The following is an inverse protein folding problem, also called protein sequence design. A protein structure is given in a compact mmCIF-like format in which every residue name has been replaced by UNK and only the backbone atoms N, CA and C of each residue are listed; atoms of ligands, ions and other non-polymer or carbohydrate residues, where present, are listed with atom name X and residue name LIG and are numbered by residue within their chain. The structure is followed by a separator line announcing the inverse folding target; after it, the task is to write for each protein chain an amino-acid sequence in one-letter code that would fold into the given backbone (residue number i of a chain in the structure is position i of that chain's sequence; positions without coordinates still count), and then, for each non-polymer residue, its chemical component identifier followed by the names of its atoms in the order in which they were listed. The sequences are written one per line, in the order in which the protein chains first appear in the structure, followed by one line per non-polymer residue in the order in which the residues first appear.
data_IF_224664990346
#
_entry.id   IF_224664990346
#
_cell.length_a   1.000
_cell.length_b   1.000
_cell.length_c   1.000
_cell.angle_alpha   90.00
_cell.angle_beta   90.00
_cell.angle_gamma   90.00
#
_symmetry.space_group_name_H-M   'P 1'
#
loop_
_entity.id
_entity.type
_entity.pdbx_description
1 polymer ?
#
# COMPACT_ATOMS: atom_id res chain seq x y z
N UNK A 1 23.70 43.26 48.91
CA UNK A 1 23.23 44.03 48.01
C UNK A 1 22.31 43.31 47.29
N UNK A 2 20.55 43.08 48.08
CA UNK A 2 19.76 42.89 47.15
C UNK A 2 19.58 43.24 45.89
N UNK A 3 19.64 41.89 44.97
CA UNK A 3 19.70 41.93 42.97
C UNK A 3 18.34 42.89 43.27
N UNK A 4 17.99 43.91 42.08
CA UNK A 4 16.92 44.71 41.72
C UNK A 4 16.27 43.77 41.06
N UNK A 5 16.64 42.51 40.45
CA UNK A 5 15.97 41.77 39.61
C UNK A 5 14.68 41.13 40.01
N UNK A 6 15.22 40.83 41.51
CA UNK A 6 14.25 40.10 42.29
C UNK A 6 12.52 40.65 42.67
N UNK A 7 12.92 42.18 43.13
CA UNK A 7 11.95 42.93 44.00
C UNK A 7 10.79 43.53 42.52
N UNK A 8 11.74 42.92 41.38
CA UNK A 8 10.36 43.86 39.77
C UNK A 8 10.12 42.43 39.57
N UNK A 9 10.52 40.97 39.79
CA UNK A 9 9.70 39.95 39.76
C UNK A 9 8.06 39.76 40.36
N UNK A 10 8.74 39.83 41.48
CA UNK A 10 7.47 39.90 42.74
C UNK A 10 6.68 41.02 42.65
N UNK A 11 7.02 42.17 42.11
CA UNK A 11 6.01 43.27 42.04
C UNK A 11 5.33 42.70 40.92
N UNK A 12 5.08 42.64 39.50
CA UNK A 12 4.70 41.86 38.34
C UNK A 12 4.10 41.28 38.79
N UNK A 13 4.54 39.58 39.29
CA UNK A 13 3.65 38.65 39.73
C UNK A 13 2.76 39.13 41.19
N UNK A 14 2.64 40.03 41.92
CA UNK A 14 1.68 40.76 42.70
C UNK A 14 0.30 41.51 41.75
N UNK A 15 1.37 42.45 40.80
CA UNK A 15 -0.13 43.17 40.01
C UNK A 15 -1.14 42.23 38.87
N UNK A 16 0.37 41.20 38.71
CA UNK A 16 -1.05 39.83 37.44
C UNK A 16 -2.37 39.17 39.07
N UNK A 17 -1.49 38.91 39.94
CA UNK A 17 -2.73 38.58 40.63
C UNK A 17 -3.81 39.57 41.47
N UNK A 18 -3.54 40.62 41.20
CA UNK A 18 -4.56 41.28 41.61
C UNK A 18 -5.93 41.62 40.10
N UNK A 19 -5.09 41.57 39.13
CA UNK A 19 -5.91 41.40 38.15
C UNK A 19 -6.55 40.50 37.97
N UNK A 20 -6.35 39.23 38.23
CA UNK A 20 -6.84 38.13 38.21
C UNK A 20 -8.23 37.93 38.79
N UNK A 21 -7.90 38.64 40.19
CA UNK A 21 -9.49 38.33 41.16
C UNK A 21 -9.53 39.74 40.51
N UNK A 22 -9.79 40.46 40.07
CA UNK A 22 -10.62 41.59 39.51
C UNK A 22 -11.37 41.10 38.59
N UNK A 23 -10.80 40.40 37.90
CA UNK A 23 -11.54 39.54 36.60
C UNK A 23 -12.41 38.21 37.13
N UNK A 24 -11.88 37.32 37.97
CA UNK A 24 -13.23 36.72 39.10
C UNK A 24 -14.14 37.33 39.12
N UNK A 25 -13.88 38.65 40.25
CA UNK A 25 -15.01 38.98 40.81
C UNK A 25 -16.00 39.37 39.98
N UNK A 26 -15.60 40.04 38.68
CA UNK A 26 -16.43 40.32 37.29
C UNK A 26 -17.23 39.52 36.75
N UNK A 27 -16.39 37.82 36.79
CA UNK A 27 -17.22 36.77 36.63
C UNK A 27 -18.73 36.15 37.29
N UNK A 28 -18.71 37.02 38.39
CA UNK A 28 -19.56 37.08 39.36
C UNK A 28 -20.76 37.65 39.47
N UNK A 29 -20.44 39.15 38.89
CA UNK A 29 -21.27 40.15 39.34
C UNK A 29 -22.04 40.15 38.10
N UNK A 30 -23.37 38.76 38.17
CA UNK A 30 -24.21 39.26 37.26
C UNK A 30 -25.36 40.82 37.19
N UNK A 31 -25.22 41.21 36.09
CA UNK A 31 -26.33 42.34 36.43
C UNK A 31 -25.68 43.75 35.15
N UNK A 32 -24.62 44.27 35.21
CA UNK A 32 -25.27 45.37 34.45
C UNK A 32 -24.09 45.45 32.94
N UNK A 33 -24.43 45.10 31.81
CA UNK A 33 -23.56 45.08 30.76
C UNK A 33 -23.13 45.97 29.95
N UNK A 34 -23.32 47.58 30.60
CA UNK A 34 -22.63 48.22 29.86
C UNK A 34 -21.61 48.80 30.47
N UNK A 35 -21.68 48.48 32.48
CA UNK A 35 -20.37 48.79 32.89
C UNK A 35 -19.21 47.93 32.70
N UNK A 36 -19.77 46.33 32.92
CA UNK A 36 -18.82 45.18 32.21
C UNK A 36 -17.78 45.67 31.02
N UNK A 37 -18.43 45.95 29.86
CA UNK A 37 -17.88 46.82 28.72
C UNK A 37 -16.48 47.38 29.23
N UNK A 38 -16.74 48.79 29.96
CA UNK A 38 -15.62 49.25 30.01
C UNK A 38 -14.94 48.84 31.31
N UNK A 39 -14.63 48.25 31.95
CA UNK A 39 -14.24 47.15 32.55
C UNK A 39 -13.33 46.18 31.98
N UNK A 40 -13.74 45.91 31.22
CA UNK A 40 -13.17 44.73 30.04
C UNK A 40 -11.81 45.14 29.61
N UNK A 41 -12.65 46.47 28.68
CA UNK A 41 -11.62 47.70 28.40
C UNK A 41 -10.41 48.25 29.37
N UNK A 42 -10.55 47.84 30.14
CA UNK A 42 -9.57 48.67 31.14
C UNK A 42 -8.67 47.21 31.44
N UNK A 43 -9.02 46.37 31.77
CA UNK A 43 -8.19 45.32 31.99
C UNK A 43 -7.68 45.06 30.86
N UNK A 44 -8.10 44.86 29.74
CA UNK A 44 -7.55 44.78 28.48
C UNK A 44 -6.24 45.56 28.11
N UNK A 45 -6.48 46.84 28.78
CA UNK A 45 -5.33 47.88 28.31
C UNK A 45 -4.30 47.80 29.95
N UNK A 46 -4.61 46.85 31.11
CA UNK A 46 -3.60 46.29 31.64
C UNK A 46 -2.89 45.79 31.40
N UNK A 47 -3.81 44.97 30.99
CA UNK A 47 -3.05 43.43 30.13
C UNK A 47 -1.64 43.50 28.83
N UNK A 48 -2.21 44.65 28.31
CA UNK A 48 -1.17 44.93 27.34
C UNK A 48 -0.31 45.56 28.16
N UNK A 49 0.01 46.53 28.71
CA UNK A 49 0.87 46.92 29.57
C UNK A 49 1.94 46.10 29.87
N UNK A 50 1.29 44.98 31.06
CA UNK A 50 2.24 44.76 31.34
C UNK A 50 2.89 43.48 30.44
N UNK A 51 2.08 42.97 29.34
CA UNK A 51 2.89 42.52 28.19
C UNK A 51 4.11 42.88 27.81
N UNK A 52 3.48 44.22 27.60
CA UNK A 52 5.26 44.97 27.10
C UNK A 52 5.95 45.23 27.94
N UNK A 53 5.82 45.41 29.01
CA UNK A 53 7.08 45.42 30.46
C UNK A 53 7.56 43.99 30.59
N UNK A 54 6.83 43.13 30.55
CA UNK A 54 7.96 41.45 30.52
C UNK A 54 8.47 41.56 28.90
N UNK A 55 7.80 42.33 27.85
CA UNK A 55 9.17 42.03 26.75
C UNK A 55 10.14 43.12 26.87
N UNK A 56 10.13 44.12 27.38
CA UNK A 56 11.80 45.24 28.22
C UNK A 56 12.01 44.61 28.69
N UNK A 57 11.93 43.81 29.95
CA UNK A 57 12.53 42.89 30.89
C UNK A 57 13.24 41.86 30.07
N UNK A 58 12.45 41.13 29.25
CA UNK A 58 13.17 40.14 28.63
C UNK A 58 14.40 40.84 27.86
N UNK A 59 14.28 42.12 26.77
CA UNK A 59 15.26 42.34 25.98
C UNK A 59 16.62 42.97 26.88
N UNK A 60 16.41 43.73 27.97
CA UNK A 60 16.74 43.48 29.01
C UNK A 60 17.85 42.19 30.28
N UNK A 61 17.08 41.48 29.98
CA UNK A 61 17.73 40.16 30.62
C UNK A 61 18.28 39.67 29.66
N UNK A 62 18.72 39.77 27.93
CA UNK A 62 19.14 39.10 27.16
C UNK A 62 20.12 39.65 26.57
N UNK A 63 20.22 41.36 26.91
CA UNK A 63 21.68 42.18 27.19
C UNK A 63 22.45 41.58 28.03
N UNK A 64 21.74 40.81 29.40
CA UNK A 64 22.84 40.87 30.56
C UNK A 64 23.24 39.22 29.93
N UNK A 65 22.71 38.15 29.74
CA UNK A 65 22.88 37.13 29.01
C UNK A 65 23.99 37.20 27.71
N UNK A 66 24.06 38.06 27.05
CA UNK A 66 25.32 38.13 26.16
C UNK A 66 26.72 38.25 26.63
N UNK A 67 27.51 37.46 26.47
CA UNK A 67 28.73 37.58 26.52
C UNK A 67 29.50 38.39 26.36
N UNK A 68 30.18 39.14 27.11
CA UNK A 68 30.88 39.58 26.71
C UNK A 68 31.84 39.64 25.48
N UNK A 69 31.60 40.16 25.15
CA UNK A 69 32.91 40.53 23.67
C UNK A 69 34.20 40.72 23.63
N UNK A 70 34.83 39.35 24.27
CA UNK A 70 36.02 39.52 24.39
C UNK A 70 37.14 39.63 23.41
N UNK A 71 37.56 40.67 23.67
CA UNK A 71 38.47 41.85 22.83
C UNK A 71 39.42 41.89 23.29
N UNK A 72 40.13 40.91 24.27
CA UNK A 72 41.71 40.93 24.21
C UNK A 72 42.62 39.28 24.57
N UNK A 73 43.42 39.55 23.96
CA UNK A 73 44.21 38.26 24.19
C UNK A 73 44.81 38.52 25.84
N UNK A 74 44.63 37.22 26.94
CA UNK A 74 45.59 37.00 27.55
C UNK A 74 45.54 35.60 27.90
N UNK A 75 47.03 34.99 28.01
CA UNK A 75 46.72 33.34 27.64
C UNK A 75 46.53 32.31 28.88
N UNK A 76 46.07 33.01 29.70
CA UNK A 76 45.65 32.24 31.61
C UNK A 76 44.54 32.30 31.42
N UNK A 77 43.47 31.86 30.95
CA UNK A 77 42.12 31.60 30.63
C UNK A 77 41.37 30.29 30.37
N UNK A 78 41.71 28.94 30.29
CA UNK A 78 41.25 27.95 30.52
C UNK A 78 39.84 27.89 30.97
N UNK A 79 40.54 28.53 32.59
CA UNK A 79 39.29 27.96 34.07
C UNK A 79 37.93 28.77 33.23
N UNK A 80 37.50 30.38 33.28
CA UNK A 80 36.74 30.77 32.51
C UNK A 80 36.06 30.15 31.57
N UNK A 81 36.69 29.79 30.51
CA UNK A 81 35.90 28.97 29.12
C UNK A 81 34.81 27.81 29.36
N UNK A 82 35.63 26.93 30.41
CA UNK A 82 35.51 25.51 30.96
C UNK A 82 34.51 25.99 31.86
N UNK A 83 34.23 27.10 32.84
CA UNK A 83 32.99 27.20 33.73
C UNK A 83 31.57 27.94 33.07
N UNK A 84 31.86 28.91 31.85
CA UNK A 84 30.97 28.99 31.38
C UNK A 84 30.07 27.87 30.80
N UNK A 85 31.03 27.02 30.39
CA UNK A 85 30.53 26.17 29.15
C UNK A 85 29.71 24.37 30.39
N UNK A 86 30.31 24.40 31.72
CA UNK A 86 29.58 23.77 32.55
C UNK A 86 28.53 24.50 33.29
N UNK A 87 28.28 25.81 33.25
CA UNK A 87 27.06 26.33 33.58
C UNK A 87 26.01 26.55 32.80
N UNK A 88 26.17 26.64 31.18
CA UNK A 88 25.29 26.14 30.05
C UNK A 88 24.66 24.70 30.46
N UNK A 89 25.60 24.09 30.46
CA UNK A 89 25.26 22.92 30.87
C UNK A 89 24.47 22.26 32.06
N UNK A 90 24.79 23.18 32.90
CA UNK A 90 24.10 22.84 34.22
C UNK A 90 22.67 23.85 33.98
N UNK A 91 22.53 24.71 32.92
CA UNK A 91 20.78 25.25 32.95
C UNK A 91 20.66 24.44 32.12
N UNK A 92 20.87 24.01 31.17
CA UNK A 92 20.04 23.07 30.36
C UNK A 92 19.95 21.73 31.12
N UNK A 93 20.43 20.93 32.05
CA UNK A 93 20.29 19.97 33.09
C UNK A 93 18.87 20.54 33.54
N UNK A 94 18.94 21.74 34.39
CA UNK A 94 17.59 22.18 34.98
C UNK A 94 16.84 22.81 34.19
N UNK A 95 16.57 22.97 33.28
CA UNK A 95 15.98 23.01 32.22
C UNK A 95 14.65 21.93 31.89
N UNK A 96 15.88 20.68 31.90
CA UNK A 96 14.89 18.93 31.50
C UNK A 96 14.27 18.86 32.81
N UNK A 97 15.04 19.18 33.94
CA UNK A 97 14.58 18.65 34.94
C UNK A 97 13.26 19.52 35.43
N UNK A 98 13.33 20.74 34.98
CA UNK A 98 12.28 21.71 35.35
C UNK A 98 10.98 21.00 34.38
N UNK A 99 11.09 20.71 33.33
CA UNK A 99 10.27 20.00 32.15
C UNK A 99 9.44 18.64 32.67
N UNK A 100 10.32 17.92 33.26
CA UNK A 100 10.13 16.39 34.15
C UNK A 100 9.23 16.70 35.13
N UNK A 101 9.54 17.48 35.96
CA UNK A 101 8.74 18.35 37.14
C UNK A 101 7.75 18.66 36.63
N UNK A 102 7.17 19.57 35.42
CA UNK A 102 6.24 19.91 34.97
C UNK A 102 5.10 18.57 34.30
N UNK A 103 5.92 17.62 33.92
CA UNK A 103 5.05 16.40 33.75
C UNK A 103 4.51 15.74 34.84
N UNK A 104 5.09 15.56 35.95
CA UNK A 104 4.60 15.09 37.17
C UNK A 104 4.36 15.61 37.95
N UNK A 105 4.39 16.68 38.10
CA UNK A 105 3.16 17.75 39.24
C UNK A 105 1.79 18.12 38.63
N UNK A 106 1.72 17.62 37.34
CA UNK A 106 0.20 17.89 36.67
C UNK A 106 -0.43 16.40 37.44
N UNK A 107 0.28 15.38 38.11
CA UNK A 107 -0.51 14.03 38.19
C UNK A 107 -1.60 14.38 39.37
N UNK A 108 -2.99 14.81 39.15
CA UNK A 108 -3.76 15.65 40.04
C UNK A 108 -4.19 14.92 40.87
N UNK A 109 -4.74 15.59 42.43
CA UNK A 109 -4.38 15.04 43.76
C UNK A 109 -5.81 14.67 43.91
N UNK A 110 -6.78 14.74 43.21
CA UNK A 110 -8.04 14.19 42.75
C UNK A 110 -8.33 12.64 42.36
N UNK A 111 -9.12 11.53 43.40
CA UNK A 111 -8.36 10.04 43.05
C UNK A 111 -9.64 9.95 41.98
N UNK A 112 -10.92 10.48 41.81
CA UNK A 112 -11.74 10.12 40.93
C UNK A 112 -11.17 10.39 39.28
N UNK A 113 -10.14 11.41 39.04
CA UNK A 113 -9.34 11.62 37.94
C UNK A 113 -8.22 10.44 37.34
N UNK A 114 -7.78 10.27 38.41
CA UNK A 114 -7.34 8.40 38.35
C UNK A 114 -8.11 7.14 38.12
N UNK A 115 -8.88 7.28 39.14
CA UNK A 115 -9.86 6.05 38.61
C UNK A 115 -10.28 6.09 36.70
N UNK A 116 -10.98 7.44 36.39
CA UNK A 116 -11.31 7.63 35.37
C UNK A 116 -10.47 7.16 34.20
N UNK A 117 -8.83 7.82 34.44
CA UNK A 117 -8.06 7.40 33.48
C UNK A 117 -7.94 5.84 33.50
N UNK A 118 -7.61 5.26 34.77
CA UNK A 118 -7.36 4.07 34.48
C UNK A 118 -8.36 3.06 33.96
N UNK A 119 -9.71 3.82 33.93
CA UNK A 119 -10.94 2.60 33.72
C UNK A 119 -10.59 2.86 31.69
N UNK A 120 -10.61 4.45 31.73
CA UNK A 120 -10.44 4.46 30.29
C UNK A 120 -9.43 3.57 29.48
N UNK A 121 -8.25 3.15 29.98
CA UNK A 121 -7.12 2.45 29.89
C UNK A 121 -7.44 1.19 30.03
N UNK A 122 -7.88 0.56 30.52
CA UNK A 122 -8.57 -0.78 30.27
C UNK A 122 -9.37 -1.08 29.46
N UNK A 123 -10.34 -0.04 29.32
CA UNK A 123 -11.26 -0.09 28.24
C UNK A 123 -10.42 -0.02 26.50
N UNK A 124 -9.82 0.69 26.45
CA UNK A 124 -8.63 0.77 25.33
C UNK A 124 -8.09 -0.63 25.52
N UNK A 125 -7.47 -0.84 25.88
CA UNK A 125 -7.03 -2.71 25.85
C UNK A 125 -7.73 -3.58 25.83
N UNK A 126 -8.86 -3.62 26.15
CA UNK A 126 -9.86 -4.61 26.14
C UNK A 126 -10.32 -4.13 24.77
N UNK A 127 -10.70 -3.08 24.17
CA UNK A 127 -11.74 -2.88 22.69
C UNK A 127 -9.53 -3.36 22.17
N UNK A 128 -8.74 -3.38 22.17
CA UNK A 128 -7.85 -3.56 21.05
C UNK A 128 -7.10 -4.85 21.14
N UNK A 129 -7.83 -5.59 22.06
CA UNK A 129 -7.67 -7.51 22.40
C UNK A 129 -8.54 -7.89 21.36
N UNK A 130 -10.16 -7.03 21.82
CA UNK A 130 -10.96 -8.02 20.95
C UNK A 130 -10.61 -7.84 19.78
N UNK A 131 -10.23 -6.50 19.10
CA UNK A 131 -10.03 -6.44 17.75
C UNK A 131 -9.00 -7.52 17.16
N UNK A 132 -8.26 -7.56 18.12
CA UNK A 132 -6.62 -8.71 17.81
C UNK A 132 -7.35 -10.36 17.72
N UNK A 133 -8.40 -10.44 18.76
CA UNK A 133 -9.33 -11.98 18.74
C UNK A 133 -9.82 -12.11 17.39
N UNK A 134 -10.39 -11.28 17.00
CA UNK A 134 -11.08 -11.34 16.02
C UNK A 134 -10.54 -11.66 14.32
N UNK A 135 -9.69 -10.55 14.23
CA UNK A 135 -8.60 -10.72 13.33
C UNK A 135 -7.62 -12.53 13.15
N UNK A 136 -7.45 -12.79 14.54
CA UNK A 136 -7.09 -14.27 14.73
C UNK A 136 -7.43 -15.17 14.72
N UNK A 137 -8.84 -15.22 14.91
CA UNK A 137 -9.89 -15.82 14.56
C UNK A 137 -10.20 -15.84 12.81
N UNK A 138 -10.16 -14.91 12.15
CA UNK A 138 -10.35 -14.96 10.64
C UNK A 138 -9.36 -15.72 10.23
N UNK A 139 -8.13 -15.18 10.36
CA UNK A 139 -6.79 -16.14 10.12
C UNK A 139 -7.10 -17.41 10.21
N UNK A 140 -7.48 -17.43 11.58
CA UNK A 140 -8.02 -19.11 11.64
C UNK A 140 -8.24 -19.85 10.72
N UNK A 141 -9.59 -19.32 10.63
CA UNK A 141 -10.75 -20.04 9.57
C UNK A 141 -9.99 -19.87 8.20
N UNK A 142 -9.44 -18.64 7.79
CA UNK A 142 -9.08 -18.72 6.75
C UNK A 142 -8.29 -19.89 6.30
N UNK A 143 -7.13 -20.10 7.43
CA UNK A 143 -5.70 -21.17 7.49
C UNK A 143 -6.69 -22.98 7.09
N UNK A 144 -7.55 -22.59 8.25
CA UNK A 144 -8.54 -24.09 8.22
C UNK A 144 -9.06 -24.37 6.82
N UNK A 145 -9.45 -23.32 6.23
CA UNK A 145 -10.16 -23.42 4.30
C UNK A 145 -9.27 -24.00 4.05
N UNK A 146 -8.04 -23.08 4.21
CA UNK A 146 -7.18 -23.89 2.90
C UNK A 146 -6.66 -25.21 3.00
N UNK A 147 -6.29 -25.66 4.38
CA UNK A 147 -6.18 -26.79 4.40
C UNK A 147 -7.31 -28.08 4.14
N UNK A 148 -8.35 -27.63 4.16
CA UNK A 148 -9.27 -28.25 3.94
C UNK A 148 -9.16 -29.00 2.06
N UNK A 149 -8.92 -27.89 1.17
CA UNK A 149 -8.48 -27.46 0.34
C UNK A 149 -7.33 -28.63 -0.51
N UNK A 150 -5.98 -28.39 0.44
CA UNK A 150 -5.13 -29.00 0.20
C UNK A 150 -6.03 -30.65 0.42
N UNK A 151 -6.58 -30.84 1.65
CA UNK A 151 -6.41 -32.08 1.75
C UNK A 151 -7.24 -32.77 0.91
N UNK A 152 -8.12 -31.92 0.23
CA UNK A 152 -8.92 -33.02 -1.00
C UNK A 152 -8.58 -32.85 -2.24
N UNK A 153 -7.23 -32.10 -2.40
CA UNK A 153 -6.35 -32.28 -3.84
C UNK A 153 -5.07 -33.16 -3.09
N UNK A 154 -4.74 -33.58 -2.10
CA UNK A 154 -3.72 -34.69 -1.98
C UNK A 154 -4.78 -36.10 -1.90
N UNK A 155 -6.15 -36.19 -1.66
CA UNK A 155 -6.83 -37.18 -2.41
C UNK A 155 -6.74 -37.19 -3.77
N UNK A 156 -7.26 -36.63 -4.51
CA UNK A 156 -7.42 -36.31 -6.08
C UNK A 156 -6.04 -37.14 -6.59
N UNK A 157 -5.22 -36.33 -6.17
CA UNK A 157 -3.46 -36.90 -6.36
C UNK A 157 -3.38 -38.28 -5.93
N UNK A 158 -3.65 -38.55 -4.75
CA UNK A 158 -3.55 -39.96 -4.41
C UNK A 158 -4.09 -41.00 -5.39
N UNK A 159 -5.67 -40.66 -5.83
CA UNK A 159 -6.58 -41.23 -6.70
C UNK A 159 -5.71 -41.73 -8.04
N UNK A 160 -5.52 -40.48 -8.36
CA UNK A 160 -4.75 -40.27 -9.83
C UNK A 160 -3.45 -41.38 -10.12
N UNK A 161 -2.33 -41.30 -8.60
CA UNK A 161 -1.05 -42.09 -8.67
C UNK A 161 -1.91 -43.42 -8.94
N UNK A 162 -2.67 -43.81 -8.04
CA UNK A 162 -3.27 -45.09 -7.92
C UNK A 162 -3.77 -45.83 -9.34
N UNK A 163 -4.74 -44.88 -10.12
CA UNK A 163 -5.18 -44.93 -11.43
C UNK A 163 -4.14 -45.40 -12.76
N UNK A 164 -2.95 -44.36 -12.10
CA UNK A 164 -1.84 -44.66 -13.30
C UNK A 164 -1.00 -45.30 -12.89
N UNK A 165 -1.13 -46.05 -11.52
CA UNK A 165 0.06 -47.36 -11.30
C UNK A 165 -0.81 -48.61 -11.91
N UNK A 166 -2.10 -48.67 -11.94
CA UNK A 166 -3.46 -50.03 -12.52
C UNK A 166 -2.88 -49.46 -14.00
N UNK A 167 -2.52 -48.68 -14.21
CA UNK A 167 -2.46 -47.88 -16.08
C UNK A 167 -1.38 -48.71 -16.53
N UNK A 168 -0.10 -48.91 -15.60
CA UNK A 168 0.92 -49.43 -15.74
C UNK A 168 1.35 -51.00 -15.64
N UNK A 169 0.36 -51.34 -14.56
CA UNK A 169 0.32 -52.47 -14.31
C UNK A 169 -0.31 -53.12 -15.84
N UNK A 170 -1.69 -52.74 -16.25
CA UNK A 170 -1.76 -52.80 -17.30
C UNK A 170 -1.02 -53.33 -18.86
N UNK A 171 -0.28 -51.72 -18.65
CA UNK A 171 0.36 -51.70 -20.15
C UNK A 171 1.58 -53.25 -19.97
N UNK A 172 2.38 -52.84 -18.77
CA UNK A 172 3.41 -53.97 -18.73
C UNK A 172 2.88 -55.45 -18.45
N UNK A 173 1.65 -55.79 -18.23
CA UNK A 173 1.20 -56.95 -18.54
C UNK A 173 0.77 -57.29 -20.10
N UNK A 174 0.46 -56.36 -20.50
CA UNK A 174 -0.05 -56.02 -22.28
C UNK A 174 1.40 -56.32 -23.27
N UNK A 175 2.48 -55.99 -22.67
CA UNK A 175 3.78 -55.96 -23.44
C UNK A 175 4.08 -56.97 -23.38
N UNK A 176 3.86 -58.07 -22.55
CA UNK A 176 4.26 -59.92 -22.72
C UNK A 176 3.14 -60.45 -24.04
N UNK A 177 2.62 -59.66 -24.49
CA UNK A 177 1.67 -60.17 -25.18
C UNK A 177 1.58 -59.36 -26.36
N UNK A 178 2.80 -59.21 -27.64
CA UNK A 178 2.24 -58.93 -28.79
C UNK A 178 2.11 -57.68 -28.94
N UNK A 179 2.84 -56.68 -30.25
CA UNK A 179 2.98 -55.77 -31.02
C UNK A 179 3.07 -54.53 -29.84
N UNK A 180 4.32 -54.30 -30.32
CA UNK A 180 4.83 -52.55 -29.92
C UNK A 180 4.02 -51.58 -31.41
N UNK A 181 3.18 -51.91 -31.91
CA UNK A 181 2.47 -51.15 -32.63
C UNK A 181 1.85 -50.40 -32.96
N UNK A 182 1.09 -50.10 -31.40
CA UNK A 182 -0.32 -48.96 -32.01
C UNK A 182 -0.21 -47.57 -30.91
N UNK A 183 0.94 -47.76 -30.46
CA UNK A 183 1.09 -46.13 -29.21
C UNK A 183 1.68 -45.19 -29.98
N UNK A 184 2.49 -45.71 -31.21
CA UNK A 184 3.07 -44.89 -32.29
C UNK A 184 2.66 -43.99 -33.01
N UNK A 185 1.32 -44.33 -33.70
CA UNK A 185 0.73 -43.83 -34.75
C UNK A 185 -0.23 -43.06 -34.39
N UNK A 186 0.19 -41.57 -34.27
CA UNK A 186 -0.57 -40.14 -34.45
C UNK A 186 0.53 -38.80 -34.23
N UNK A 187 1.83 -39.09 -34.95
CA UNK A 187 2.75 -37.69 -35.00
C UNK A 187 2.79 -37.87 -36.42
N UNK A 188 3.42 -39.15 -36.86
CA UNK A 188 3.59 -39.41 -38.21
C UNK A 188 2.94 -38.88 -39.71
N UNK A 189 1.89 -38.37 -38.81
CA UNK A 189 0.41 -38.23 -40.16
C UNK A 189 0.76 -36.83 -40.23
N UNK A 190 0.83 -36.22 -39.49
CA UNK A 190 0.69 -34.43 -39.90
C UNK A 190 2.08 -34.19 -40.67
N UNK A 191 2.81 -34.57 -40.98
CA UNK A 191 3.81 -34.18 -42.20
C UNK A 191 3.62 -35.10 -43.67
N UNK A 192 2.82 -35.28 -44.34
CA UNK A 192 2.98 -35.12 -45.86
C UNK A 192 1.58 -34.49 -46.19
N UNK A 193 1.92 -33.45 -47.18
CA UNK A 193 1.21 -32.40 -47.87
C UNK A 193 0.32 -33.51 -48.86
N UNK A 194 -0.72 -33.47 -48.67
CA UNK A 194 -1.87 -34.30 -49.99
C UNK A 194 -1.87 -33.45 -51.04
N UNK A 195 -0.72 -33.49 -51.82
CA UNK A 195 -0.78 -33.40 -53.15
C UNK A 195 -1.52 -34.80 -53.86
N UNK A 196 -2.89 -34.72 -54.16
CA UNK A 196 -3.79 -35.58 -54.84
C UNK A 196 -4.77 -35.33 -55.13
N UNK A 197 -5.39 -34.59 -56.04
CA UNK A 197 -6.98 -34.33 -56.86
C UNK A 197 -7.85 -35.32 -56.96
N UNK A 198 -9.47 -34.44 -56.49
CA UNK A 198 -10.36 -34.95 -57.06
C UNK A 198 -11.07 -36.51 -56.39
N UNK A 199 -11.87 -36.64 -56.42
CA UNK A 199 -13.60 -37.75 -56.49
C UNK A 199 -13.94 -38.89 -56.05
N UNK A 200 -15.10 -38.93 -55.41
CA UNK A 200 -16.17 -39.63 -54.69
C UNK A 200 -16.11 -39.81 -53.64
N UNK A 201 -17.19 -39.61 -52.61
CA UNK A 201 -18.56 -40.07 -53.45
C UNK A 201 -19.47 -40.05 -51.91
N UNK A 202 -20.64 -39.43 -51.51
CA UNK A 202 -21.28 -39.34 -50.12
C UNK A 202 -21.56 -40.71 -49.56
N UNK A 203 -22.08 -40.27 -48.24
CA UNK A 203 -22.83 -41.13 -47.12
C UNK A 203 -21.72 -41.03 -46.25
N UNK A 204 -21.96 -41.28 -44.73
CA UNK A 204 -23.64 -41.61 -44.50
C UNK A 204 -23.79 -40.30 -43.20
N UNK A 205 -25.15 -40.08 -42.86
CA UNK A 205 -25.65 -39.52 -41.61
C UNK A 205 -25.43 -40.03 -40.29
N UNK A 206 -24.39 -39.84 -39.56
CA UNK A 206 -24.71 -40.07 -38.41
C UNK A 206 -25.21 -39.22 -37.04
N UNK A 207 -26.17 -39.45 -36.69
CA UNK A 207 -27.11 -38.39 -35.70
C UNK A 207 -26.27 -38.45 -34.29
N UNK A 208 -26.23 -37.44 -33.85
CA UNK A 208 -25.79 -36.67 -32.36
C UNK A 208 -26.31 -36.05 -31.90
N UNK A 209 -27.56 -35.24 -32.04
CA UNK A 209 -27.63 -34.28 -30.99
C UNK A 209 -27.60 -34.30 -29.35
N UNK A 210 -26.24 -33.46 -28.60
CA UNK A 210 -26.53 -33.46 -27.22
C UNK A 210 -26.38 -32.02 -27.31
N UNK A 211 -27.75 -31.78 -26.48
CA UNK A 211 -28.67 -30.38 -26.14
C UNK A 211 -27.38 -30.23 -25.12
N UNK A 212 -27.01 -28.87 -25.53
CA UNK A 212 -26.10 -27.72 -24.46
C UNK A 212 -27.27 -26.98 -24.33
N UNK A 213 -28.22 -26.96 -23.30
CA UNK A 213 -29.20 -25.95 -22.54
C UNK A 213 -28.52 -24.71 -21.78
N UNK A 214 -28.70 -23.64 -22.43
CA UNK A 214 -28.41 -22.52 -21.39
C UNK A 214 -27.17 -21.59 -21.54
N UNK A 215 -27.21 -19.98 -22.02
CA UNK A 215 -26.52 -19.21 -21.80
C UNK A 215 -25.56 -18.46 -22.82
N UNK A 216 -26.09 -17.84 -24.04
CA UNK A 216 -25.44 -17.05 -24.54
C UNK A 216 -26.48 -15.89 -25.94
N UNK A 217 -27.66 -15.57 -25.35
CA UNK A 217 -28.61 -14.96 -26.09
C UNK A 217 -28.58 -13.58 -25.96
N UNK A 218 -27.42 -12.90 -25.34
CA UNK A 218 -27.48 -11.19 -25.47
C UNK A 218 -26.23 -10.41 -26.14
N UNK A 219 -25.54 -11.01 -27.16
CA UNK A 219 -24.51 -10.45 -27.80
C UNK A 219 -24.25 -9.82 -29.14
N UNK A 220 -25.37 -10.90 -30.32
CA UNK A 220 -25.57 -10.75 -31.85
C UNK A 220 -26.03 -9.91 -32.08
N UNK A 221 -26.89 -8.81 -31.13
CA UNK A 221 -28.07 -8.01 -31.67
C UNK A 221 -27.26 -6.26 -31.59
N UNK A 222 -25.80 -6.25 -31.10
CA UNK A 222 -25.31 -4.97 -31.28
C UNK A 222 -24.16 -4.46 -32.65
N UNK A 223 -24.08 -5.87 -33.04
CA UNK A 223 -22.94 -5.43 -33.96
C UNK A 223 -23.27 -5.63 -35.27
N UNK A 224 -24.86 -5.43 -35.97
CA UNK A 224 -25.33 -5.67 -37.36
C UNK A 224 -25.88 -4.12 -38.18
N UNK A 225 -25.09 -3.05 -36.95
CA UNK A 225 -24.88 -2.03 -37.54
C UNK A 225 -23.54 -0.96 -37.95
N UNK A 226 -23.03 -1.57 -38.80
CA UNK A 226 -21.72 -0.96 -39.67
C UNK A 226 -21.05 -1.19 -40.52
N UNK A 227 -21.16 -0.96 -41.63
CA UNK A 227 -20.30 -0.78 -42.71
C UNK A 227 -20.16 -1.86 -43.36
N UNK A 228 -20.74 -2.09 -44.76
CA UNK A 228 -20.36 -3.07 -45.77
C UNK A 228 -19.03 -2.63 -46.25
N UNK A 229 -18.19 -3.41 -46.34
CA UNK A 229 -16.89 -3.16 -47.60
C UNK A 229 -16.89 -4.72 -47.28
N UNK A 230 -17.45 -5.17 -48.62
CA UNK A 230 -15.74 -6.06 -49.27
C UNK A 230 -14.95 -5.76 -50.00
N UNK A 231 -14.18 -6.89 -49.68
CA UNK A 231 -12.61 -7.37 -50.20
C UNK A 231 -11.87 -7.89 -49.53
N UNK A 232 -11.64 -8.86 -50.10
CA UNK A 232 -10.30 -10.04 -49.70
C UNK A 232 -10.96 -10.88 -48.42
N UNK A 233 -11.06 -12.00 -49.44
CA UNK A 233 -11.45 -13.43 -48.50
C UNK A 233 -10.16 -14.06 -48.43
N UNK A 234 -9.53 -13.14 -47.06
CA UNK A 234 -8.24 -13.64 -46.80
C UNK A 234 -8.21 -14.60 -45.72
N UNK A 235 -8.05 -16.26 -45.96
CA UNK A 235 -8.29 -17.18 -45.19
C UNK A 235 -7.17 -16.75 -44.07
N UNK A 236 -7.19 -15.88 -43.14
CA UNK A 236 -6.06 -15.94 -42.24
C UNK A 236 -5.84 -16.94 -41.04
N UNK A 237 -4.96 -17.74 -40.60
CA UNK A 237 -4.41 -18.83 -40.24
C UNK A 237 -5.57 -18.84 -38.37
N UNK A 238 -5.53 -19.62 -37.87
CA UNK A 238 -6.47 -19.90 -36.86
C UNK A 238 -5.47 -19.62 -35.86
N UNK A 239 -5.96 -19.12 -34.15
CA UNK A 239 -4.99 -18.65 -33.17
C UNK A 239 -4.19 -19.37 -33.09
N UNK A 240 -4.79 -21.12 -33.05
CA UNK A 240 -3.43 -21.90 -32.41
C UNK A 240 -2.14 -21.85 -33.50
N UNK A 241 -2.63 -21.73 -35.19
CA UNK A 241 -1.79 -21.71 -35.59
C UNK A 241 -0.65 -20.54 -35.86
N UNK A 242 -1.02 -19.45 -35.78
CA UNK A 242 -0.42 -17.79 -35.68
C UNK A 242 0.27 -18.15 -34.17
N UNK A 243 -0.04 -18.84 -33.04
CA UNK A 243 0.63 -18.65 -31.69
C UNK A 243 2.21 -20.01 -31.54
N UNK A 244 1.64 -21.17 -32.94
CA UNK A 244 2.53 -21.62 -33.20
C UNK A 244 3.87 -21.16 -34.10
N UNK A 245 3.38 -20.31 -34.84
CA UNK A 245 4.53 -19.79 -35.88
C UNK A 245 5.46 -18.93 -35.18
N UNK A 246 4.44 -18.14 -34.61
CA UNK A 246 5.26 -17.21 -33.64
C UNK A 246 6.20 -17.94 -32.62
N UNK A 247 5.93 -19.14 -31.96
CA UNK A 247 6.93 -19.73 -30.88
C UNK A 247 7.73 -20.29 -32.14
N UNK A 248 7.78 -20.97 -33.10
CA UNK A 248 8.18 -21.50 -34.40
C UNK A 248 9.38 -21.03 -34.44
N UNK A 249 9.13 -19.47 -34.65
CA UNK A 249 10.07 -18.67 -35.35
C UNK A 249 11.17 -17.98 -34.65
N UNK A 250 10.54 -17.77 -33.06
CA UNK A 250 11.56 -17.67 -32.13
C UNK A 250 12.73 -18.78 -31.73
N UNK A 251 11.84 -20.22 -31.49
CA UNK A 251 13.00 -21.15 -31.30
C UNK A 251 13.97 -21.64 -32.52
N UNK A 252 13.57 -21.41 -33.67
CA UNK A 252 14.25 -21.83 -34.82
C UNK A 252 15.13 -20.94 -35.37
N UNK A 253 14.45 -18.86 -35.22
CA UNK A 253 15.50 -18.47 -35.45
C UNK A 253 15.87 -17.28 -34.42
N UNK A 254 16.60 -17.44 -33.96
CA UNK A 254 16.55 -16.67 -32.60
C UNK A 254 17.37 -15.28 -32.91
N UNK A 255 17.84 -14.92 -34.01
CA UNK A 255 18.52 -13.93 -34.36
C UNK A 255 17.45 -13.05 -35.27
N UNK A 256 16.24 -13.55 -35.59
CA UNK A 256 14.82 -12.90 -36.11
C UNK A 256 13.44 -13.58 -36.13
N UNK A 257 12.93 -13.11 -34.81
CA UNK A 257 12.00 -13.90 -34.11
C UNK A 257 10.80 -12.79 -35.19
N UNK A 258 10.91 -11.81 -35.93
CA UNK A 258 9.35 -11.15 -35.90
C UNK A 258 8.44 -11.48 -36.75
N UNK A 259 7.45 -11.43 -36.63
CA UNK A 259 6.35 -11.79 -37.76
C UNK A 259 5.56 -10.56 -37.96
N UNK A 260 4.99 -10.59 -39.19
CA UNK A 260 4.52 -9.38 -40.11
C UNK A 260 2.74 -9.21 -39.53
N UNK A 261 2.68 -8.82 -38.58
CA UNK A 261 1.16 -8.24 -37.78
C UNK A 261 -0.13 -8.22 -38.72
N UNK A 262 0.23 -8.05 -40.53
CA UNK A 262 -0.38 -8.07 -41.48
C UNK A 262 -0.93 -9.64 -41.81
N UNK A 263 -0.32 -10.68 -42.11
CA UNK A 263 -0.24 -12.13 -41.52
C UNK A 263 -1.15 -12.47 -40.65
N UNK A 264 -1.76 -11.60 -39.33
CA UNK A 264 -2.38 -11.98 -38.12
C UNK A 264 -3.53 -11.62 -38.52
N UNK A 265 -4.83 -12.27 -38.25
CA UNK A 265 -6.37 -11.60 -38.09
C UNK A 265 -6.25 -10.67 -37.37
N UNK A 266 -6.78 -9.64 -37.87
CA UNK A 266 -6.48 -8.24 -36.32
C UNK A 266 -7.36 -8.60 -35.45
N UNK A 267 -7.88 -9.27 -35.21
CA UNK A 267 -8.84 -9.74 -33.68
C UNK A 267 -7.43 -10.90 -32.91
N UNK A 268 -7.17 -11.35 -33.72
CA UNK A 268 -6.38 -12.50 -32.54
C UNK A 268 -4.76 -11.71 -32.09
N UNK A 269 -4.59 -10.37 -33.48
CA UNK A 269 -3.28 -9.64 -32.92
C UNK A 269 -3.43 -9.01 -32.01
N UNK A 270 -4.90 -8.23 -31.99
CA UNK A 270 -4.89 -7.38 -30.59
C UNK A 270 -5.19 -8.35 -29.27
N UNK A 271 -5.80 -9.60 -29.37
CA UNK A 271 -5.87 -10.41 -28.24
C UNK A 271 -4.66 -10.70 -27.66
N UNK A 272 -3.71 -10.89 -28.64
CA UNK A 272 -2.56 -11.59 -28.50
C UNK A 272 -1.61 -10.08 -27.65
N UNK A 273 -1.67 -8.91 -27.89
CA UNK A 273 -1.14 -8.02 -27.71
C UNK A 273 -1.74 -7.28 -26.04
N UNK A 274 -2.81 -7.39 -25.87
CA UNK A 274 -3.21 -7.39 -24.22
C UNK A 274 -3.49 -8.11 -23.58
N UNK A 275 -3.39 -9.30 -24.13
CA UNK A 275 -2.57 -9.90 -22.94
C UNK A 275 -1.44 -10.45 -22.69
N UNK A 276 -0.30 -9.67 -23.35
CA UNK A 276 0.98 -9.51 -23.25
C UNK A 276 1.81 -10.54 -23.94
N UNK A 277 0.85 -11.97 -24.21
CA UNK A 277 2.00 -12.82 -25.17
C UNK A 277 2.87 -12.61 -26.51
N UNK A 278 2.48 -11.24 -26.91
CA UNK A 278 3.31 -10.64 -27.84
C UNK A 278 3.85 -9.09 -27.46
N UNK A 279 4.85 -8.92 -28.09
CA UNK A 279 5.14 -7.63 -27.92
C UNK A 279 5.65 -7.22 -29.27
N UNK A 280 5.50 -5.36 -29.58
CA UNK A 280 5.73 -5.09 -31.12
C UNK A 280 7.27 -4.72 -31.26
N UNK A 281 8.03 -4.69 -32.38
CA UNK A 281 9.32 -4.42 -32.33
C UNK A 281 9.03 -2.87 -32.10
N UNK A 282 10.17 -2.25 -31.54
CA UNK A 282 10.52 -0.76 -31.30
C UNK A 282 10.18 0.27 -32.80
N UNK A 283 11.00 -0.09 -33.28
CA UNK A 283 11.50 0.50 -34.70
C UNK A 283 10.03 0.07 -35.70
N UNK A 284 9.28 -0.89 -35.37
CA UNK A 284 8.43 -0.94 -36.74
C UNK A 284 7.11 -2.21 -35.98
N UNK A 285 6.43 -1.24 -36.23
CA UNK A 285 5.07 -1.63 -35.65
C UNK A 285 4.25 -2.73 -36.23
N UNK A 286 4.34 -2.76 -37.61
CA UNK A 286 4.12 -4.07 -38.25
C UNK A 286 4.97 -5.22 -37.70
N UNK A 287 5.57 -5.26 -37.19
CA UNK A 287 6.52 -6.24 -36.59
C UNK A 287 6.18 -6.87 -35.13
N UNK A 288 5.60 -8.32 -34.81
CA UNK A 288 5.42 -8.67 -33.55
C UNK A 288 6.46 -10.26 -33.08
N UNK A 289 7.17 -10.58 -31.81
CA UNK A 289 7.41 -11.50 -31.55
C UNK A 289 6.78 -11.48 -30.33
N UNK A 290 7.05 -13.01 -29.94
CA UNK A 290 6.46 -13.70 -28.75
C UNK A 290 7.35 -12.73 -27.51
N UNK A 291 6.40 -12.59 -26.32
CA UNK A 291 7.03 -11.75 -24.92
C UNK A 291 8.04 -13.11 -24.35
N UNK A 292 9.41 -12.18 -23.62
CA UNK A 292 9.91 -13.16 -23.37
C UNK A 292 9.55 -13.71 -21.90
N UNK A 293 8.83 -15.27 -21.23
CA UNK A 293 8.61 -15.58 -20.44
C UNK A 293 9.88 -16.00 -19.47
N UNK A 294 10.55 -14.77 -18.24
CA UNK A 294 11.38 -14.70 -17.89
C UNK A 294 10.29 -15.90 -16.25
N UNK A 295 10.95 -17.11 -16.60
CA UNK A 295 10.24 -18.51 -15.68
C UNK A 295 11.52 -18.36 -14.24
#
# INVERSE_FOLDING_TARGET
MSSPSGQTREEINRKAGVILERARQLAVSRGDDEARGDVVTELRRECQALRSELKQLKVQYSKLQAPPVVGSRDEDAPSTANLLLEEARLQAELAVLLQRRKRTEGVTTCDAELQTMAYQQVCESVLQQDQLLTARRSERDRVEAELKREETLLKESQELETALERKLAETRGRSGQGTHRQVGFCMDEIIQPSDDVDGRGGGERGRGKRQRKGGQQRLDNMLSRAGNSRDSDDTFPSLPDVVQELISKTLTSPHSPYLSLSSIWPPHGNLLLRSGVIQRHPDNPSLVRVAPFHL
#
